data_IF_886157850792
#
_entry.id   IF_886157850792
#
_cell.length_a   1.000
_cell.length_b   1.000
_cell.length_c   1.000
_cell.angle_alpha   90.00
_cell.angle_beta   90.00
_cell.angle_gamma   90.00
#
_symmetry.space_group_name_H-M   'P 1'
#
loop_
_entity.id
_entity.type
_entity.pdbx_description
1 polymer ?
#
# COMPACT_ATOMS: atom_id res chain seq x y z
N UNK A 1 -23.06 -28.66 -6.62
CA UNK A 1 -21.61 -28.24 -7.17
C UNK A 1 -21.14 -28.99 -7.24
N UNK A 2 -19.82 -29.05 -8.25
CA UNK A 2 -18.92 -30.35 -8.87
C UNK A 2 -17.70 -29.68 -8.12
N UNK A 3 -17.35 -30.92 -7.35
CA UNK A 3 -16.30 -31.30 -6.84
C UNK A 3 -15.19 -30.95 -7.52
N UNK A 4 -13.96 -30.12 -7.39
CA UNK A 4 -12.65 -30.19 -8.20
C UNK A 4 -11.86 -31.50 -7.76
N UNK A 5 -11.61 -31.67 -8.98
CA UNK A 5 -10.53 -32.97 -8.94
C UNK A 5 -8.72 -32.50 -8.41
N UNK A 6 -8.69 -33.63 -7.30
CA UNK A 6 -7.71 -33.33 -6.70
C UNK A 6 -6.43 -34.37 -6.86
N UNK A 7 -5.27 -34.32 -6.75
CA UNK A 7 -4.01 -35.58 -6.74
C UNK A 7 -4.84 -36.97 -6.48
N UNK A 8 -5.30 -36.29 -5.04
CA UNK A 8 -6.21 -37.98 -4.36
C UNK A 8 -6.86 -38.67 -5.34
N UNK A 9 -7.83 -37.45 -5.93
CA UNK A 9 -8.90 -38.16 -6.63
C UNK A 9 -8.57 -39.09 -7.74
N UNK A 10 -7.14 -38.84 -8.42
CA UNK A 10 -6.34 -39.10 -9.16
C UNK A 10 -5.77 -40.80 -8.92
N UNK A 11 -5.37 -40.69 -7.61
CA UNK A 11 -4.68 -41.70 -6.73
C UNK A 11 -2.60 -41.46 -7.36
N UNK A 12 -2.91 -40.11 -7.36
CA UNK A 12 -1.11 -39.94 -7.96
C UNK A 12 -0.46 -40.49 -6.46
N UNK A 13 0.31 -41.21 -6.93
CA UNK A 13 1.85 -41.75 -5.43
C UNK A 13 2.71 -41.01 -5.72
N UNK A 14 3.30 -40.81 -4.44
CA UNK A 14 4.80 -40.03 -3.90
C UNK A 14 5.57 -40.32 -4.86
N UNK A 15 6.55 -39.35 -5.38
CA UNK A 15 7.36 -39.53 -6.59
C UNK A 15 6.99 -39.68 -7.82
N UNK A 16 6.27 -39.74 -8.40
CA UNK A 16 5.13 -39.76 -9.87
C UNK A 16 5.74 -38.47 -10.48
N UNK A 17 5.49 -39.24 -11.52
CA UNK A 17 6.48 -38.69 -12.92
C UNK A 17 5.41 -38.11 -13.89
N UNK A 18 5.60 -36.55 -13.55
CA UNK A 18 4.62 -35.61 -14.09
C UNK A 18 5.01 -34.64 -15.50
N UNK A 19 4.25 -34.97 -16.52
CA UNK A 19 4.83 -34.28 -17.52
C UNK A 19 4.01 -32.59 -17.75
N UNK A 20 4.91 -31.85 -17.86
CA UNK A 20 4.07 -30.43 -18.57
C UNK A 20 4.41 -30.24 -20.10
N UNK A 21 3.17 -29.47 -20.67
CA UNK A 21 3.54 -29.66 -21.77
C UNK A 21 2.85 -28.12 -22.23
N UNK A 22 3.09 -27.60 -23.25
CA UNK A 22 3.10 -25.86 -23.51
C UNK A 22 1.94 -26.06 -24.67
N UNK A 23 1.55 -25.16 -25.11
CA UNK A 23 0.34 -25.16 -25.95
C UNK A 23 0.86 -24.79 -27.89
N UNK A 24 2.36 -24.92 -27.63
CA UNK A 24 3.29 -25.34 -28.69
C UNK A 24 3.24 -26.03 -29.16
N UNK A 25 3.63 -27.03 -28.29
CA UNK A 25 3.80 -28.73 -28.28
C UNK A 25 3.15 -29.24 -28.01
N UNK A 26 1.75 -28.77 -28.32
CA UNK A 26 0.19 -29.96 -28.22
C UNK A 26 -0.12 -30.24 -29.28
N UNK A 27 -0.45 -31.42 -29.27
CA UNK A 27 -1.68 -31.96 -30.08
C UNK A 27 -2.97 -31.05 -30.18
N UNK A 28 -3.50 -30.52 -31.12
CA UNK A 28 -5.25 -29.62 -31.08
C UNK A 28 -6.17 -30.46 -30.13
N UNK A 29 -6.62 -31.76 -29.82
CA UNK A 29 -7.10 -32.67 -29.43
C UNK A 29 -6.59 -32.87 -27.76
N UNK A 30 -6.00 -31.79 -27.26
CA UNK A 30 -5.56 -32.07 -25.65
C UNK A 30 -6.03 -31.13 -24.72
N UNK A 31 -6.71 -29.79 -25.49
CA UNK A 31 -6.78 -28.50 -24.68
C UNK A 31 -7.72 -28.48 -23.99
N UNK A 32 -7.35 -28.68 -22.33
CA UNK A 32 -8.26 -28.65 -21.57
C UNK A 32 -8.75 -27.40 -21.40
N UNK A 33 -10.38 -26.85 -21.03
CA UNK A 33 -10.42 -25.28 -20.91
C UNK A 33 -9.98 -25.00 -19.58
N UNK A 34 -9.81 -23.93 -19.49
CA UNK A 34 -9.93 -23.42 -17.66
C UNK A 34 -11.08 -23.01 -16.73
N UNK A 35 -11.61 -24.30 -16.06
CA UNK A 35 -12.92 -24.07 -15.15
C UNK A 35 -12.61 -22.68 -14.00
N UNK A 36 -11.44 -22.10 -14.21
CA UNK A 36 -11.39 -20.79 -13.85
C UNK A 36 -11.81 -19.54 -14.40
N UNK A 37 -11.65 -19.65 -15.45
CA UNK A 37 -12.30 -18.29 -16.34
C UNK A 37 -13.78 -18.68 -16.26
N UNK A 38 -14.74 -19.80 -15.85
CA UNK A 38 -16.00 -19.63 -16.12
C UNK A 38 -16.19 -18.61 -15.02
N UNK A 39 -17.27 -18.02 -15.22
CA UNK A 39 -18.24 -16.43 -14.97
C UNK A 39 -19.09 -16.95 -13.67
N UNK A 40 -19.24 -18.07 -13.77
CA UNK A 40 -20.43 -18.82 -12.44
C UNK A 40 -19.00 -19.76 -11.60
N UNK A 41 -17.96 -19.35 -11.95
CA UNK A 41 -16.91 -20.45 -11.04
C UNK A 41 -17.45 -21.20 -9.85
N UNK A 42 -17.26 -19.74 -9.10
CA UNK A 42 -17.64 -19.69 -7.53
C UNK A 42 -19.47 -20.35 -6.88
N UNK A 43 -20.30 -20.77 -8.10
CA UNK A 43 -21.42 -21.46 -8.04
C UNK A 43 -21.49 -22.59 -7.80
N UNK A 44 -20.74 -22.75 -8.90
CA UNK A 44 -20.80 -24.56 -9.98
C UNK A 44 -19.81 -25.21 -9.45
N UNK A 45 -18.58 -24.89 -8.62
CA UNK A 45 -17.42 -25.62 -8.29
C UNK A 45 -16.93 -25.14 -6.98
N UNK A 46 -17.06 -26.46 -6.08
CA UNK A 46 -16.37 -26.50 -4.69
C UNK A 46 -15.05 -27.32 -5.14
N UNK A 47 -14.38 -26.87 -3.85
CA UNK A 47 -12.78 -27.67 -3.42
C UNK A 47 -12.73 -28.33 -1.66
N UNK A 48 -12.09 -27.43 -0.57
CA UNK A 48 -12.29 -27.86 0.30
C UNK A 48 -13.49 -27.56 1.37
N UNK A 49 -14.17 -26.75 0.84
CA UNK A 49 -15.40 -26.27 1.63
C UNK A 49 -16.58 -26.01 0.18
N UNK A 50 -17.72 -26.96 1.46
CA UNK A 50 -19.57 -27.11 0.71
C UNK A 50 -19.92 -26.39 1.34
N UNK A 51 -20.61 -25.46 0.45
CA UNK A 51 -21.35 -23.84 1.44
C UNK A 51 -22.93 -24.54 1.38
N UNK A 52 -23.49 -25.75 1.09
CA UNK A 52 -24.37 -26.17 1.41
C UNK A 52 -24.48 -26.92 2.86
N UNK A 53 -23.35 -26.99 3.63
CA UNK A 53 -23.09 -27.60 4.78
C UNK A 53 -23.48 -26.46 5.76
N UNK A 54 -23.83 -25.23 5.59
CA UNK A 54 -24.64 -24.54 6.18
C UNK A 54 -26.37 -24.64 6.10
N UNK A 55 -27.05 -26.12 6.02
CA UNK A 55 -28.50 -26.05 5.54
C UNK A 55 -28.01 -27.57 7.36
N UNK A 56 -27.12 -28.26 6.94
CA UNK A 56 -26.91 -29.29 7.53
C UNK A 56 -26.30 -28.73 9.09
N UNK A 57 -25.89 -27.95 9.23
CA UNK A 57 -25.37 -27.40 10.04
C UNK A 57 -26.25 -26.95 12.15
N UNK A 58 -27.50 -27.17 11.19
CA UNK A 58 -28.58 -26.87 12.02
C UNK A 58 -28.69 -28.12 13.29
N UNK A 59 -28.43 -29.20 13.10
CA UNK A 59 -28.90 -30.42 14.11
C UNK A 59 -27.54 -30.38 15.33
N UNK A 60 -26.66 -29.64 15.01
CA UNK A 60 -25.55 -30.03 16.05
C UNK A 60 -24.68 -28.56 16.96
N UNK A 61 -25.15 -27.39 17.07
CA UNK A 61 -24.35 -26.12 16.99
C UNK A 61 -23.24 -25.74 17.67
N UNK A 62 -22.94 -26.96 19.01
CA UNK A 62 -21.74 -26.31 19.89
C UNK A 62 -20.45 -26.71 19.89
N UNK A 63 -20.43 -27.87 19.80
CA UNK A 63 -19.66 -28.72 19.71
C UNK A 63 -18.62 -28.80 18.47
N UNK A 64 -18.66 -27.76 17.28
CA UNK A 64 -17.75 -27.38 16.46
C UNK A 64 -17.75 -26.11 16.37
N UNK A 65 -18.43 -25.24 16.18
CA UNK A 65 -17.93 -23.94 16.01
C UNK A 65 -16.73 -23.31 16.76
N UNK A 66 -16.82 -23.74 18.10
CA UNK A 66 -15.80 -23.44 19.37
C UNK A 66 -14.11 -24.23 18.67
N UNK A 67 -14.36 -25.33 18.47
CA UNK A 67 -12.97 -26.24 17.91
C UNK A 67 -12.27 -25.67 16.66
N UNK A 68 -13.12 -25.21 15.51
CA UNK A 68 -12.45 -24.75 14.79
C UNK A 68 -12.16 -23.48 14.41
N UNK A 69 -12.53 -22.13 15.61
CA UNK A 69 -12.47 -21.78 16.10
C UNK A 69 -10.88 -21.18 16.45
N UNK A 70 -10.47 -22.15 17.68
CA UNK A 70 -9.33 -22.80 18.65
C UNK A 70 -8.42 -23.18 17.37
N UNK A 71 -8.04 -24.10 16.79
CA UNK A 71 -7.70 -24.82 15.86
C UNK A 71 -6.87 -23.69 14.83
N UNK A 72 -7.78 -22.94 14.21
CA UNK A 72 -7.56 -21.62 13.33
C UNK A 72 -6.78 -20.61 14.15
N UNK A 73 -6.45 -20.45 15.15
CA UNK A 73 -5.91 -19.61 16.20
C UNK A 73 -4.24 -19.98 16.19
N UNK A 74 -4.49 -21.13 17.13
CA UNK A 74 -2.93 -22.04 16.48
C UNK A 74 -2.19 -21.96 15.14
N UNK A 75 -3.03 -21.65 14.23
CA UNK A 75 -1.97 -21.88 12.62
C UNK A 75 -2.34 -20.57 12.59
N UNK A 76 -2.87 -19.62 12.72
CA UNK A 76 -2.24 -18.12 12.68
C UNK A 76 -1.28 -17.78 13.43
N UNK A 77 -0.90 -18.04 14.67
CA UNK A 77 0.29 -18.09 15.67
C UNK A 77 1.42 -18.64 15.02
N UNK A 78 0.99 -20.07 14.37
CA UNK A 78 2.30 -20.46 13.50
C UNK A 78 2.75 -20.12 12.09
N UNK A 79 1.90 -19.61 11.56
CA UNK A 79 2.28 -18.70 10.81
C UNK A 79 3.06 -17.48 10.77
N UNK A 80 2.40 -16.76 11.85
CA UNK A 80 2.89 -15.34 12.03
C UNK A 80 3.88 -15.56 12.74
N UNK A 81 4.93 -16.64 13.58
CA UNK A 81 6.13 -16.98 14.16
C UNK A 81 6.99 -17.15 13.11
N UNK A 82 6.04 -18.02 11.61
CA UNK A 82 7.41 -18.60 10.81
C UNK A 82 7.66 -17.32 9.51
N UNK A 83 6.79 -16.25 9.72
CA UNK A 83 7.13 -15.04 9.09
C UNK A 83 7.47 -14.03 9.58
N UNK A 84 8.03 -13.96 11.20
CA UNK A 84 8.23 -13.21 12.15
C UNK A 84 9.40 -12.86 11.86
N UNK A 85 10.48 -12.90 11.29
CA UNK A 85 12.34 -12.20 10.87
C UNK A 85 12.12 -11.61 10.43
N UNK A 86 11.11 -11.91 8.82
CA UNK A 86 10.63 -10.95 7.49
C UNK A 86 10.23 -9.92 8.02
N UNK A 87 9.01 -10.14 8.63
CA UNK A 87 8.37 -8.68 9.58
C UNK A 87 9.41 -7.74 10.15
N UNK A 88 10.09 -8.17 11.09
CA UNK A 88 10.35 -7.84 12.05
C UNK A 88 11.92 -7.05 10.77
N UNK A 89 12.33 -7.26 10.30
CA UNK A 89 13.65 -7.15 9.33
C UNK A 89 13.08 -5.80 8.11
N UNK A 90 11.44 -6.10 7.87
CA UNK A 90 11.50 -4.92 7.26
C UNK A 90 10.98 -3.73 7.46
N UNK A 91 10.35 -4.14 9.36
CA UNK A 91 10.21 -2.77 9.72
C UNK A 91 11.29 -2.07 10.07
N UNK A 92 12.57 -3.00 10.81
CA UNK A 92 13.51 -2.19 10.99
C UNK A 92 14.56 -2.10 9.89
N UNK A 93 13.92 -1.92 8.55
CA UNK A 93 14.98 -1.32 7.47
C UNK A 93 13.99 -0.04 7.22
N UNK A 94 12.88 0.22 7.62
CA UNK A 94 12.20 1.32 7.14
C UNK A 94 12.30 2.34 8.05
N UNK A 95 12.48 2.01 9.35
CA UNK A 95 12.85 2.67 10.61
C UNK A 95 14.23 2.81 11.33
N UNK A 96 15.05 1.76 10.91
CA UNK A 96 16.18 1.38 11.12
C UNK A 96 17.02 1.73 10.19
N UNK A 97 18.24 2.66 10.58
CA UNK A 97 19.04 3.75 9.76
C UNK A 97 20.49 2.73 10.16
N UNK A 98 20.32 2.28 8.84
CA UNK A 98 22.30 1.33 8.80
C UNK A 98 23.04 2.66 8.47
N UNK A 99 24.02 2.72 9.77
CA UNK A 99 24.64 4.25 9.99
C UNK A 99 24.67 5.54 9.82
N UNK A 100 23.18 5.39 10.68
CA UNK A 100 22.57 6.90 10.79
C UNK A 100 22.66 7.48 9.48
N UNK A 101 22.15 6.84 8.15
CA UNK A 101 21.90 7.34 6.60
C UNK A 101 20.94 7.44 6.46
N UNK A 102 19.67 8.53 7.05
CA UNK A 102 18.27 8.51 6.53
C UNK A 102 17.98 9.35 5.44
N UNK A 103 17.51 8.99 4.65
CA UNK A 103 17.01 10.00 3.00
C UNK A 103 17.01 11.60 3.31
N UNK A 104 17.42 11.97 2.41
CA UNK A 104 17.71 13.71 2.53
C UNK A 104 16.17 14.39 2.55
N UNK A 105 15.06 13.25 1.82
CA UNK A 105 13.60 13.60 1.52
C UNK A 105 13.13 13.56 3.08
N UNK A 106 13.70 12.36 3.83
CA UNK A 106 12.92 12.13 5.02
C UNK A 106 13.12 13.25 6.00
N UNK A 107 14.36 13.67 6.09
CA UNK A 107 15.27 14.60 7.16
C UNK A 107 14.60 16.01 6.40
N UNK A 108 14.94 16.87 5.49
CA UNK A 108 14.19 17.91 4.96
C UNK A 108 12.94 17.95 5.26
N UNK A 109 11.96 16.75 5.42
CA UNK A 109 10.75 16.99 5.11
C UNK A 109 10.03 16.90 6.76
N UNK A 110 10.81 16.32 7.27
CA UNK A 110 10.45 16.25 8.99
C UNK A 110 10.95 17.40 9.36
N UNK A 111 12.18 18.36 9.35
CA UNK A 111 12.52 19.37 10.05
C UNK A 111 11.48 20.58 9.48
N UNK A 112 11.26 20.53 7.96
CA UNK A 112 10.10 21.36 7.70
C UNK A 112 8.42 21.40 8.40
N UNK A 113 7.96 20.29 8.96
CA UNK A 113 7.00 19.66 9.92
C UNK A 113 7.38 20.54 10.87
N UNK A 114 8.94 20.37 11.71
CA UNK A 114 9.01 20.47 13.37
C UNK A 114 9.10 22.49 12.85
N UNK A 115 9.42 22.96 11.77
CA UNK A 115 10.03 24.21 11.43
C UNK A 115 7.96 24.88 11.46
N UNK A 116 6.91 24.07 11.07
CA UNK A 116 6.30 24.53 11.30
C UNK A 116 5.06 24.47 12.20
N UNK A 117 5.09 23.42 13.36
CA UNK A 117 4.99 23.67 14.64
C UNK A 117 5.58 24.82 15.60
N UNK A 118 6.91 25.01 15.44
CA UNK A 118 7.70 26.40 16.00
C UNK A 118 6.60 27.57 15.24
N UNK A 119 6.06 27.73 14.26
CA UNK A 119 5.83 29.33 13.40
C UNK A 119 4.36 29.04 13.99
N UNK A 120 3.70 28.45 14.02
CA UNK A 120 2.68 27.78 14.51
C UNK A 120 1.94 28.00 15.91
N UNK A 121 3.37 27.69 16.82
CA UNK A 121 3.25 27.91 18.32
C UNK A 121 2.60 26.83 18.89
N UNK A 122 2.60 25.78 18.54
CA UNK A 122 2.06 24.52 18.71
C UNK A 122 2.60 23.73 19.90
N UNK A 123 2.19 24.00 20.70
CA UNK A 123 3.06 23.31 22.61
C UNK A 123 2.61 21.90 22.73
N UNK A 124 1.85 21.31 22.22
CA UNK A 124 1.61 19.65 22.38
C UNK A 124 2.41 19.24 22.12
N UNK A 125 3.26 18.41 22.78
CA UNK A 125 4.30 17.69 22.32
C UNK A 125 4.03 16.41 20.87
N UNK A 126 2.61 15.75 20.93
CA UNK A 126 1.71 15.01 20.39
C UNK A 126 1.79 14.56 18.53
N UNK A 127 1.80 16.23 18.42
CA UNK A 127 1.12 16.86 17.39
C UNK A 127 2.38 16.84 16.22
N UNK A 128 3.83 16.83 16.20
CA UNK A 128 4.85 16.27 15.46
C UNK A 128 5.06 14.84 15.54
N UNK A 129 4.22 14.13 16.17
CA UNK A 129 4.56 12.75 15.75
C UNK A 129 3.49 12.51 14.77
N UNK A 130 2.29 13.04 15.13
CA UNK A 130 1.06 12.40 14.60
C UNK A 130 1.02 13.08 13.08
N UNK A 131 2.12 14.22 12.68
CA UNK A 131 1.98 14.53 11.21
C UNK A 131 3.12 13.65 10.33
N UNK A 132 4.00 13.69 11.05
CA UNK A 132 5.66 12.47 10.52
C UNK A 132 4.80 11.85 10.49
N UNK A 133 3.78 10.51 11.27
CA UNK A 133 3.14 9.63 11.10
C UNK A 133 1.91 9.48 9.90
N UNK A 134 1.14 10.46 9.50
CA UNK A 134 -0.13 10.71 9.08
C UNK A 134 0.52 10.95 7.64
N UNK A 135 1.89 11.57 7.39
CA UNK A 135 2.50 12.31 6.25
C UNK A 135 3.55 11.19 5.79
N UNK A 136 3.82 10.19 6.17
CA UNK A 136 5.02 9.54 5.79
C UNK A 136 4.71 7.81 5.95
N UNK A 137 4.59 7.22 7.07
CA UNK A 137 4.50 5.82 7.41
C UNK A 137 2.42 5.43 6.74
N UNK A 138 1.92 6.43 6.86
CA UNK A 138 0.67 6.21 7.06
C UNK A 138 0.04 6.20 5.37
N UNK A 139 1.15 7.31 4.50
CA UNK A 139 0.34 8.09 3.46
C UNK A 139 1.58 6.79 2.15
N UNK A 140 2.91 6.83 2.63
CA UNK A 140 3.83 5.97 1.75
C UNK A 140 3.84 4.42 1.98
N UNK A 141 4.36 3.80 3.23
CA UNK A 141 4.44 3.34 3.65
C UNK A 141 3.43 1.75 3.61
N UNK A 142 2.58 2.55 4.54
CA UNK A 142 1.45 1.30 4.61
C UNK A 142 0.89 0.87 3.03
N UNK A 143 0.49 1.62 1.97
CA UNK A 143 0.97 2.01 0.62
C UNK A 143 1.45 0.16 -0.20
N UNK A 144 2.84 1.02 -0.10
CA UNK A 144 4.09 0.10 -0.52
C UNK A 144 3.81 -1.39 -0.01
N UNK A 145 3.72 -1.42 1.89
CA UNK A 145 3.13 -2.62 1.61
C UNK A 145 1.65 -3.41 1.70
N UNK A 146 1.14 -2.95 1.78
CA UNK A 146 -0.28 -3.64 1.29
C UNK A 146 0.05 -3.69 0.22
N UNK A 147 0.85 -3.29 -1.52
CA UNK A 147 0.14 -2.91 -2.72
C UNK A 147 2.08 -3.21 -3.07
N UNK A 148 2.95 -4.65 -2.66
CA UNK A 148 4.34 -4.96 -3.15
C UNK A 148 3.84 -5.06 -4.51
N UNK A 149 2.83 -5.08 -5.51
CA UNK A 149 2.81 -5.19 -6.92
C UNK A 149 3.51 -3.60 -7.51
N UNK A 150 3.16 -3.04 -6.60
CA UNK A 150 4.05 -1.19 -7.15
C UNK A 150 5.50 -1.54 -7.49
N UNK A 151 6.36 -2.30 -6.64
CA UNK A 151 7.83 -2.40 -6.66
C UNK A 151 7.89 -3.78 -7.97
N UNK A 152 7.55 -4.64 -7.47
CA UNK A 152 7.38 -6.19 -7.86
C UNK A 152 6.56 -6.29 -9.24
N UNK A 153 6.78 -7.58 -10.05
CA UNK A 153 5.91 -7.95 -10.68
C UNK A 153 5.31 -9.04 -10.07
N UNK A 154 4.18 -9.05 -9.53
CA UNK A 154 3.58 -10.20 -8.61
C UNK A 154 2.37 -9.89 -8.55
N UNK A 155 1.38 -11.23 -9.04
CA UNK A 155 0.26 -11.39 -8.79
C UNK A 155 -0.13 -11.57 -7.19
N UNK A 156 -0.78 -10.05 -6.77
CA UNK A 156 -1.43 -10.02 -5.78
C UNK A 156 -2.98 -10.68 -5.24
N UNK A 157 -2.51 -11.96 -4.71
CA UNK A 157 -3.95 -12.45 -4.52
C UNK A 157 -4.54 -12.00 -3.21
N UNK A 158 -6.06 -12.35 -3.14
CA UNK A 158 -6.85 -11.89 -1.95
C UNK A 158 -6.26 -12.21 -0.81
N UNK A 159 -6.15 -13.58 -0.77
CA UNK A 159 -5.78 -13.99 0.66
C UNK A 159 -4.06 -13.25 0.89
N UNK A 160 -3.31 -13.02 0.18
CA UNK A 160 -2.19 -12.32 0.31
C UNK A 160 -2.47 -10.62 0.53
N UNK A 161 -3.57 -9.91 -0.05
CA UNK A 161 -4.13 -8.77 0.81
C UNK A 161 -4.22 -8.86 2.20
N UNK A 162 -5.22 -9.71 2.49
CA UNK A 162 -5.26 -9.74 3.65
C UNK A 162 -4.29 -9.98 4.82
N UNK A 163 -3.58 -11.01 4.44
CA UNK A 163 -1.88 -10.94 5.18
C UNK A 163 -1.13 -9.69 5.44
N UNK A 164 -1.06 -9.43 3.98
CA UNK A 164 -0.79 -7.68 4.37
C UNK A 164 -1.38 -6.52 5.09
N UNK A 165 -2.62 -6.70 5.00
CA UNK A 165 -3.67 -5.94 5.57
C UNK A 165 -3.27 -5.58 7.15
N UNK A 166 -3.22 -7.42 7.89
CA UNK A 166 -2.94 -7.68 8.83
C UNK A 166 -1.49 -6.93 9.52
N UNK A 167 -0.38 -7.11 8.23
CA UNK A 167 1.36 -6.40 8.41
C UNK A 167 0.64 -4.95 8.84
N UNK A 168 0.13 -4.47 7.56
CA UNK A 168 0.26 -3.17 7.82
C UNK A 168 -0.13 -2.57 9.13
N UNK A 169 -1.40 -3.34 9.28
CA UNK A 169 -1.83 -2.39 10.76
C UNK A 169 -1.03 -2.82 11.99
N UNK A 170 -0.17 -4.04 11.80
CA UNK A 170 0.78 -3.59 12.72
C UNK A 170 1.31 -2.89 13.23
N UNK A 171 2.24 -2.72 11.46
CA UNK A 171 3.00 -1.49 11.05
C UNK A 171 2.66 -0.13 12.04
N UNK A 172 1.44 0.36 11.61
CA UNK A 172 0.72 1.46 11.96
C UNK A 172 0.28 1.77 13.38
N UNK A 173 -0.04 0.33 14.20
CA UNK A 173 -0.07 0.47 15.53
C UNK A 173 1.12 0.86 16.25
N UNK A 174 2.49 0.34 15.80
CA UNK A 174 3.71 0.54 16.26
C UNK A 174 4.27 2.28 15.97
N UNK A 175 3.17 3.32 15.46
CA UNK A 175 2.95 4.48 15.81
C UNK A 175 2.45 5.17 16.25
N UNK A 176 1.41 4.14 17.01
CA UNK A 176 0.35 4.90 17.88
C UNK A 176 1.31 5.56 19.43
N UNK A 177 0.69 6.33 19.98
CA UNK A 177 1.05 7.76 20.89
C UNK A 177 -0.02 6.46 22.01
N UNK A 178 -0.86 5.97 21.76
CA UNK A 178 -2.26 5.07 22.75
C UNK A 178 -1.41 4.23 22.36
N UNK A 179 -1.39 3.79 24.36
CA UNK A 179 -0.85 2.23 24.83
C UNK A 179 -2.25 1.79 24.78
N UNK A 180 -2.22 0.09 24.02
CA UNK A 180 -3.61 -0.86 23.49
C UNK A 180 -3.34 -1.68 24.88
N UNK A 181 -4.55 -1.35 25.86
CA UNK A 181 -5.03 -2.00 26.65
C UNK A 181 -6.03 -3.28 25.87
N UNK A 182 -5.41 -4.29 25.18
CA UNK A 182 -6.60 -5.36 24.28
C UNK A 182 -7.27 -6.54 25.41
N UNK A 183 -8.12 -6.07 25.24
CA UNK A 183 -9.04 -7.24 26.16
C UNK A 183 -9.61 -8.32 25.61
N UNK A 184 -10.31 -9.69 26.10
CA UNK A 184 -10.39 -10.68 25.46
C UNK A 184 -11.89 -10.36 24.34
N UNK A 185 -11.86 -8.94 23.93
CA UNK A 185 -12.43 -8.88 22.37
C UNK A 185 -12.18 -8.10 21.44
N UNK A 186 -10.54 -8.13 21.62
CA UNK A 186 -10.11 -7.68 20.73
C UNK A 186 -9.93 -8.26 19.55
N UNK A 187 -9.94 -7.53 18.33
CA UNK A 187 -9.19 -8.04 17.25
C UNK A 187 -8.47 -9.38 16.84
N UNK A 188 -8.60 -10.38 16.47
CA UNK A 188 -7.18 -11.43 16.58
C UNK A 188 -6.48 -10.95 15.82
N UNK A 189 -6.14 -9.65 14.96
CA UNK A 189 -4.90 -9.72 13.94
C UNK A 189 -4.35 -8.57 15.26
N UNK A 190 -4.87 -7.99 15.53
CA UNK A 190 -4.26 -7.22 17.45
C UNK A 190 -3.60 -7.61 17.86
N UNK A 191 -4.36 -8.93 18.40
CA UNK A 191 -3.62 -10.05 19.66
C UNK A 191 -2.70 -10.83 18.81
N UNK A 192 -2.37 -10.74 17.68
CA UNK A 192 -0.78 -11.58 17.27
C UNK A 192 0.55 -10.98 17.56
N UNK A 193 0.48 -9.79 17.56
CA UNK A 193 1.47 -8.70 17.44
C UNK A 193 1.38 -7.97 19.18
N UNK A 194 0.35 -8.18 19.62
CA UNK A 194 0.30 -6.98 21.06
C UNK A 194 1.64 -6.84 21.89
N UNK A 195 2.48 -8.47 21.68
CA UNK A 195 3.77 -8.52 22.80
C UNK A 195 4.70 -7.28 22.15
N UNK A 196 4.74 -8.10 20.46
CA UNK A 196 5.83 -6.79 19.46
C UNK A 196 5.70 -5.24 19.67
N UNK A 197 4.42 -5.25 19.53
CA UNK A 197 4.01 -3.46 19.24
C UNK A 197 4.98 -2.18 20.57
N UNK A 198 4.97 -2.69 21.79
CA UNK A 198 5.88 -1.95 22.47
C UNK A 198 7.40 -1.52 22.09
N UNK A 199 7.90 -2.86 21.96
CA UNK A 199 9.37 -2.51 21.63
C UNK A 199 9.36 -2.02 19.75
N UNK A 200 8.17 -1.70 19.44
CA UNK A 200 8.15 -1.12 17.73
C UNK A 200 7.94 0.23 17.98
N UNK A 201 7.28 0.57 18.91
CA UNK A 201 6.91 2.17 19.62
C UNK A 201 8.22 2.33 20.05
N UNK A 202 8.72 1.88 20.89
CA UNK A 202 10.33 2.07 21.12
C UNK A 202 11.25 2.71 20.19
N UNK A 203 11.35 1.94 19.35
CA UNK A 203 11.91 1.70 18.04
C UNK A 203 12.16 2.90 17.07
N UNK A 204 10.52 3.61 17.11
CA UNK A 204 10.16 4.53 15.96
C UNK A 204 10.11 5.59 16.91
N UNK A 205 10.04 5.97 17.74
CA UNK A 205 10.06 7.52 18.91
C UNK A 205 11.93 7.40 18.57
N UNK A 206 12.99 6.13 18.83
CA UNK A 206 14.39 6.55 18.81
C UNK A 206 14.56 6.98 17.31
N UNK A 207 13.70 6.28 16.43
CA UNK A 207 13.97 7.27 15.11
C UNK A 207 13.43 8.13 14.89
N UNK A 208 12.47 8.72 15.33
CA UNK A 208 12.07 10.59 15.31
C UNK A 208 13.22 11.05 15.87
N UNK A 209 13.94 10.75 16.89
CA UNK A 209 14.25 11.41 17.49
C UNK A 209 15.87 11.44 17.01
N UNK A 210 16.36 10.64 16.89
CA UNK A 210 17.14 10.42 15.67
C UNK A 210 16.89 11.38 14.19
N UNK A 211 16.35 10.97 13.26
CA UNK A 211 16.14 12.09 12.36
C UNK A 211 16.30 14.13 12.95
N UNK A 212 15.26 13.73 14.18
CA UNK A 212 15.21 15.08 14.64
C UNK A 212 16.98 15.72 14.82
N UNK A 213 17.77 14.73 15.38
CA UNK A 213 19.07 15.36 15.87
C UNK A 213 20.43 15.25 14.98
N UNK A 214 19.66 14.64 13.73
CA UNK A 214 20.64 14.82 12.42
C UNK A 214 20.95 16.26 12.09
N UNK A 215 22.39 16.91 11.28
CA UNK A 215 21.97 18.08 11.03
C UNK A 215 20.95 18.40 10.06
N UNK A 216 20.83 19.76 10.01
CA UNK A 216 19.95 20.48 9.13
C UNK A 216 20.52 20.37 7.42
N UNK A 217 19.86 20.11 6.52
CA UNK A 217 20.07 20.06 5.63
C UNK A 217 19.77 21.21 4.84
N UNK A 218 20.87 21.86 4.14
CA UNK A 218 20.64 22.88 3.83
C UNK A 218 20.24 23.01 2.05
N UNK A 219 19.11 24.43 1.90
CA UNK A 219 18.96 24.38 0.68
C UNK A 219 19.32 24.09 -1.04
N UNK A 220 20.79 24.51 -0.98
CA UNK A 220 21.62 24.22 -1.49
C UNK A 220 21.44 22.53 -2.16
N UNK A 221 21.78 21.59 -1.03
CA UNK A 221 22.19 20.48 -0.68
C UNK A 221 21.00 19.95 -1.32
N UNK A 222 19.91 20.04 -0.65
CA UNK A 222 18.38 19.64 -0.90
C UNK A 222 18.04 19.46 -2.53
N UNK A 223 18.68 20.69 -2.75
CA UNK A 223 18.12 21.34 -4.67
C UNK A 223 19.05 20.16 -5.44
N UNK A 224 20.59 20.40 -4.87
CA UNK A 224 21.26 19.10 -5.79
C UNK A 224 20.82 17.83 -5.57
N UNK A 225 20.51 17.37 -4.64
CA UNK A 225 19.53 16.13 -4.67
C UNK A 225 18.66 15.76 -5.34
N UNK A 226 17.65 17.33 -5.67
CA UNK A 226 16.21 17.30 -6.44
C UNK A 226 16.73 17.08 -8.05
N UNK A 227 17.81 17.98 -8.33
CA UNK A 227 17.94 17.84 -9.52
C UNK A 227 19.03 16.25 -10.25
N UNK A 228 19.69 16.00 -8.82
CA UNK A 228 20.51 14.43 -9.23
C UNK A 228 18.93 13.60 -9.66
N UNK A 229 18.45 13.68 -9.24
CA UNK A 229 16.80 12.72 -9.20
C UNK A 229 16.03 13.32 -10.55
N UNK A 230 15.48 14.35 -10.69
CA UNK A 230 14.78 14.96 -11.73
C UNK A 230 15.97 14.13 -13.26
N UNK A 231 17.09 14.81 -13.08
CA UNK A 231 17.74 13.96 -14.04
C UNK A 231 17.93 12.73 -14.45
N UNK A 232 17.70 11.56 -13.42
CA UNK A 232 17.58 10.58 -13.69
C UNK A 232 16.60 9.67 -14.21
N UNK A 233 15.10 10.71 -14.65
CA UNK A 233 14.03 10.39 -14.52
C UNK A 233 13.61 11.33 -16.23
N UNK A 234 14.21 11.95 -16.18
CA UNK A 234 14.04 13.31 -17.15
C UNK A 234 13.32 12.56 -18.57
N UNK A 235 13.59 11.28 -18.64
CA UNK A 235 12.69 10.47 -20.32
C UNK A 235 11.55 9.76 -19.78
N UNK A 236 11.48 9.35 -18.10
CA UNK A 236 10.81 8.29 -17.97
C UNK A 236 9.03 8.51 -18.50
N UNK A 237 8.75 9.52 -18.61
CA UNK A 237 7.56 10.59 -18.22
C UNK A 237 7.20 11.07 -19.78
N UNK A 238 5.58 11.23 -20.19
CA UNK A 238 5.56 11.73 -20.83
C UNK A 238 4.65 13.08 -20.40
N UNK A 239 5.67 14.39 -20.74
CA UNK A 239 5.08 15.92 -19.74
C UNK A 239 4.16 16.33 -21.02
N UNK A 240 3.95 16.14 -22.30
CA UNK A 240 2.45 16.35 -23.14
C UNK A 240 1.62 15.87 -22.63
N UNK A 241 2.03 14.82 -22.73
CA UNK A 241 0.10 13.75 -21.89
C UNK A 241 -0.13 14.26 -20.84
N UNK A 242 0.99 14.31 -20.08
CA UNK A 242 0.39 15.22 -18.16
C UNK A 242 -0.56 16.49 -18.46
N UNK A 243 0.16 17.26 -18.96
CA UNK A 243 0.18 18.80 -19.23
C UNK A 243 -1.53 18.95 -20.17
N UNK A 244 -1.75 18.03 -21.15
CA UNK A 244 -2.63 17.99 -21.72
C UNK A 244 -3.76 17.30 -20.87
N UNK A 245 -3.64 16.32 -20.02
CA UNK A 245 -4.82 15.61 -18.86
C UNK A 245 -4.84 17.00 -18.10
N UNK A 246 -3.70 17.54 -17.51
CA UNK A 246 -4.28 18.48 -16.49
C UNK A 246 -4.96 20.19 -17.17
N UNK A 247 -4.94 20.32 -18.56
CA UNK A 247 -5.39 21.32 -18.82
C UNK A 247 -6.97 21.03 -18.70
N UNK A 248 -7.33 20.08 -19.09
CA UNK A 248 -9.06 19.27 -19.16
C UNK A 248 -9.44 19.66 -17.36
N UNK A 249 -8.36 19.61 -16.29
CA UNK A 249 -9.13 20.63 -14.70
C UNK A 249 -9.27 22.01 -15.15
N UNK A 250 -8.15 22.57 -15.75
CA UNK A 250 -8.05 24.84 -15.46
C UNK A 250 -9.22 24.96 -16.64
N UNK A 251 -9.69 23.90 -17.93
CA UNK A 251 -10.34 24.59 -18.38
C UNK A 251 -11.97 24.36 -17.93
N UNK A 252 -12.28 23.16 -17.17
CA UNK A 252 -13.52 23.31 -16.04
C UNK A 252 -13.44 24.50 -15.06
N UNK A 253 -12.44 24.55 -14.76
CA UNK A 253 -12.24 24.92 -13.71
C UNK A 253 -12.27 26.73 -13.63
N UNK A 254 -11.83 27.42 -15.26
CA UNK A 254 -11.43 28.28 -15.42
C UNK A 254 -11.67 29.63 -14.51
N UNK A 255 -13.31 29.95 -14.43
CA UNK A 255 -13.39 31.23 -14.08
C UNK A 255 -13.21 31.27 -12.50
N UNK A 256 -13.49 30.17 -11.26
CA UNK A 256 -12.60 29.62 -10.42
C UNK A 256 -11.60 29.97 -10.01
N UNK A 257 -10.47 29.86 -10.92
CA UNK A 257 -8.62 30.41 -11.19
C UNK A 257 -9.07 31.59 -11.38
N UNK A 258 -9.83 32.59 -12.19
CA UNK A 258 -9.88 33.49 -12.70
C UNK A 258 -9.83 34.87 -11.58
N UNK A 259 -10.75 34.27 -11.20
CA UNK A 259 -11.64 35.07 -10.01
C UNK A 259 -10.84 34.76 -9.02
N UNK A 260 -10.20 33.91 -8.60
CA UNK A 260 -8.96 33.97 -7.18
C UNK A 260 -7.54 34.27 -7.89
N UNK A 261 -7.40 34.30 -8.99
CA UNK A 261 -6.06 34.55 -9.37
C UNK A 261 -6.09 36.77 -9.13
N UNK A 262 -7.53 37.04 -9.90
CA UNK A 262 -7.87 38.58 -9.22
C UNK A 262 -8.18 39.07 -7.91
N UNK A 263 -8.65 38.30 -6.81
CA UNK A 263 -8.77 38.75 -5.66
C UNK A 263 -7.44 38.42 -5.32
N UNK A 264 -6.36 37.43 -5.16
CA UNK A 264 -5.28 37.96 -4.52
C UNK A 264 -4.30 38.35 -5.16
N UNK A 265 -4.34 39.57 -5.64
CA UNK A 265 -2.82 40.45 -5.82
C UNK A 265 -1.95 40.26 -6.70
N UNK A 266 -2.34 38.85 -7.78
CA UNK A 266 -1.43 38.25 -8.28
C UNK A 266 -0.95 39.18 -9.46
N UNK A 267 0.67 38.68 -10.33
CA UNK A 267 1.05 39.42 -11.39
C UNK A 267 -0.30 39.95 -12.21
N UNK A 268 -0.44 40.94 -13.07
CA UNK A 268 -0.93 40.95 -14.05
C UNK A 268 -1.05 40.62 -15.32
N UNK A 269 0.45 39.67 -15.69
CA UNK A 269 0.68 39.05 -16.47
C UNK A 269 0.32 37.20 -16.25
N UNK A 270 0.12 36.85 -14.95
CA UNK A 270 -0.39 35.58 -14.73
C UNK A 270 -2.05 35.19 -15.78
N UNK A 271 -2.67 36.53 -15.55
CA UNK A 271 -3.61 36.23 -15.89
C UNK A 271 -3.81 36.39 -17.55
N UNK A 272 -2.95 36.82 -17.92
CA UNK A 272 -2.88 37.06 -19.58
C UNK A 272 -2.08 35.47 -19.85
N UNK A 273 -0.92 34.97 -19.50
CA UNK A 273 -0.83 33.86 -19.39
C UNK A 273 -1.91 32.76 -19.32
N UNK A 274 -2.71 32.82 -18.28
CA UNK A 274 -3.43 31.64 -18.58
C UNK A 274 -4.42 31.65 -19.75
N UNK A 275 -5.18 33.06 -20.22
CA UNK A 275 -5.61 33.55 -21.20
C UNK A 275 -5.43 32.99 -22.16
N UNK A 276 -3.68 33.26 -22.39
CA UNK A 276 -3.24 32.50 -23.59
C UNK A 276 -3.03 30.87 -23.74
N UNK A 277 -2.88 30.67 -23.04
CA UNK A 277 -2.79 29.15 -22.29
C UNK A 277 -4.16 28.19 -22.90
N UNK A 278 -4.86 29.24 -22.42
CA UNK A 278 -6.38 28.57 -23.04
C UNK A 278 -7.02 29.00 -24.45
N UNK A 279 -6.24 30.13 -25.04
CA UNK A 279 -6.22 30.11 -26.40
C UNK A 279 -5.47 29.26 -27.37
N UNK A 280 -3.98 28.57 -26.90
CA UNK A 280 -3.27 27.82 -27.57
C UNK A 280 -4.38 26.68 -27.64
N UNK A 281 -4.88 25.97 -26.40
CA UNK A 281 -5.60 24.99 -26.47
C UNK A 281 -6.62 24.82 -27.23
N UNK A 282 -7.77 26.27 -27.01
CA UNK A 282 -8.25 26.03 -28.17
C UNK A 282 -8.38 26.00 -30.01
N UNK A 283 -7.18 26.55 -30.11
CA UNK A 283 -6.41 26.97 -31.39
C UNK A 283 -5.77 25.39 -32.14
N UNK A 284 -4.97 24.69 -30.66
CA UNK A 284 -5.09 23.40 -31.25
C UNK A 284 -6.08 22.30 -31.58
N UNK A 285 -7.44 22.43 -31.01
CA UNK A 285 -8.37 21.92 -30.65
C UNK A 285 -9.30 21.76 -32.56
N UNK A 286 -8.98 23.29 -32.71
CA UNK A 286 -9.55 23.37 -34.35
C UNK A 286 -8.62 23.05 -35.47
N UNK A 287 -7.54 22.65 -34.88
CA UNK A 287 -6.52 22.45 -36.20
C UNK A 287 -6.66 20.58 -35.73
N UNK A 288 -7.16 19.87 -35.27
CA UNK A 288 -7.26 18.20 -35.63
C UNK A 288 -8.12 17.58 -36.14
N UNK A 289 -9.23 18.59 -37.19
CA UNK A 289 -9.93 18.55 -37.84
C UNK A 289 -9.42 18.56 -39.64
N UNK A 290 -8.61 18.17 -39.70
CA UNK A 290 -7.58 18.33 -41.37
C UNK A 290 -6.94 16.78 -40.94
#
# INVERSE_FOLDING_TARGET
>A
MTLLNTLKHYKVPDGALIKVTTVKNRAPLTAQASVKDDQNFTTKYCHLIDPDIDTSQRKNPERKKLKLKEINLTKLLSTKVAVHSFVENLFRTIWGTANNKVSPAIKFFFDFLDSEVERKKITDPDVPHIWKTNSLPLRFWVNILKNPQFVFDIDKTPLLDGCLSVIAQTFMDSFSLLDQQLGKYAPTNKLLYVKDIPQYKQEVKTFYKLVKDLPQITEQEFREFLNETAKKHENEFNESAAVRDLYKYVKRYFREIQDYLEQNNTPSGLLVQLEEVRNQFENMRNLSWE
#
